data_IF_138994517488
#
_entry.id   IF_138994517488
#
_cell.length_a   1.000
_cell.length_b   1.000
_cell.length_c   1.000
_cell.angle_alpha   90.00
_cell.angle_beta   90.00
_cell.angle_gamma   90.00
#
_symmetry.space_group_name_H-M   'P 1'
#
loop_
_entity.id
_entity.type
_entity.pdbx_description
1 polymer ?
#
# COMPACT_ATOMS: atom_id res chain seq x y z
N UNK A 1 -5.36 -15.52 4.86
CA UNK A 1 -4.57 -15.03 4.17
C UNK A 1 -5.24 -14.92 2.72
N UNK A 2 -5.58 -13.75 2.00
CA UNK A 2 -6.41 -13.30 0.92
C UNK A 2 -5.49 -12.38 0.16
N UNK A 3 -5.30 -13.00 -0.69
CA UNK A 3 -4.36 -12.40 -1.93
C UNK A 3 -5.00 -11.36 -2.59
N UNK A 4 -6.01 -11.19 -3.22
CA UNK A 4 -7.41 -11.11 -3.96
C UNK A 4 -7.17 -9.26 -3.38
N UNK A 5 -6.91 -8.63 -4.54
CA UNK A 5 -6.58 -6.61 -5.00
C UNK A 5 -5.15 -6.87 -4.08
N UNK A 6 -4.35 -7.24 -3.61
CA UNK A 6 -3.27 -7.16 -3.24
C UNK A 6 -2.19 -6.35 -4.44
N UNK A 7 -2.30 -7.40 -5.39
CA UNK A 7 -1.13 -6.47 -6.91
C UNK A 7 -2.38 -4.89 -7.30
N UNK A 8 -3.52 -5.06 -7.11
CA UNK A 8 -4.07 -3.42 -7.53
C UNK A 8 -3.61 -2.61 -6.49
N UNK A 9 -3.70 -2.86 -4.97
CA UNK A 9 -3.21 -2.21 -4.04
C UNK A 9 -1.79 -1.68 -4.18
N UNK A 10 -0.70 -2.97 -4.43
CA UNK A 10 0.77 -2.26 -4.63
C UNK A 10 0.86 -1.79 -5.79
N UNK A 11 0.30 -1.84 -7.33
CA UNK A 11 0.22 -0.44 -8.18
C UNK A 11 -0.27 0.80 -7.54
N UNK A 12 -1.67 0.48 -6.90
CA UNK A 12 -1.66 1.69 -6.33
C UNK A 12 -1.00 3.24 -5.37
N UNK A 13 -0.23 1.94 -4.32
CA UNK A 13 0.87 2.35 -3.39
C UNK A 13 2.15 3.09 -4.57
N UNK A 14 2.65 2.42 -4.91
CA UNK A 14 3.87 2.96 -6.02
C UNK A 14 3.22 4.02 -7.09
N UNK A 15 1.88 4.12 -7.44
CA UNK A 15 1.50 5.39 -8.01
C UNK A 15 1.36 6.35 -7.69
N UNK A 16 1.16 6.01 -6.03
CA UNK A 16 0.71 6.82 -5.03
C UNK A 16 2.22 7.73 -4.61
N UNK A 17 3.26 6.68 -4.30
CA UNK A 17 4.34 7.50 -4.19
C UNK A 17 5.41 8.28 -5.32
N UNK A 18 5.28 7.46 -6.67
CA UNK A 18 5.57 8.40 -7.62
C UNK A 18 5.27 9.68 -8.21
N UNK A 19 3.71 9.51 -7.77
CA UNK A 19 3.07 11.15 -7.74
C UNK A 19 3.15 12.02 -7.26
N UNK A 20 3.99 12.12 -6.18
CA UNK A 20 4.32 12.62 -4.46
C UNK A 20 5.72 13.10 -5.66
N UNK A 21 6.34 12.51 -6.21
CA UNK A 21 7.97 12.70 -6.45
C UNK A 21 8.78 11.99 -5.06
N UNK A 22 8.02 10.80 -4.50
CA UNK A 22 9.55 10.63 -3.68
C UNK A 22 10.04 9.30 -4.18
N UNK A 23 11.26 9.35 -3.99
CA UNK A 23 12.01 8.23 -4.53
C UNK A 23 11.88 7.14 -4.97
N UNK A 24 12.06 5.94 -6.02
CA UNK A 24 11.14 5.06 -6.04
C UNK A 24 11.23 3.82 -4.83
N UNK A 25 12.59 3.90 -3.94
CA UNK A 25 12.44 3.16 -3.33
C UNK A 25 11.42 3.24 -1.90
N UNK A 26 11.59 4.86 -1.52
CA UNK A 26 10.27 4.98 -0.60
C UNK A 26 8.90 4.22 -1.63
N UNK A 27 8.87 4.50 -2.56
CA UNK A 27 7.74 4.31 -3.31
C UNK A 27 7.57 2.93 -3.41
N UNK A 28 8.28 2.03 -4.03
CA UNK A 28 8.54 0.24 -3.60
C UNK A 28 8.25 -0.06 -2.20
N UNK A 29 8.59 0.46 -1.22
CA UNK A 29 8.43 0.48 0.05
C UNK A 29 7.13 0.76 0.57
N UNK A 30 6.71 1.71 0.54
CA UNK A 30 5.05 1.84 0.52
C UNK A 30 4.07 1.07 -0.15
N UNK A 31 4.39 0.24 -1.32
CA UNK A 31 3.71 -0.44 -2.17
C UNK A 31 3.48 -1.55 -1.57
N UNK A 32 4.75 -2.06 -1.33
CA UNK A 32 4.87 -3.53 -0.34
C UNK A 32 3.69 -3.77 0.58
N UNK A 33 4.51 -3.12 1.55
CA UNK A 33 3.67 -2.91 2.65
C UNK A 33 2.17 -2.70 2.67
N UNK A 34 1.45 -1.91 2.01
CA UNK A 34 0.18 -1.79 1.71
C UNK A 34 -0.65 -3.35 0.83
N UNK A 35 0.04 -3.40 0.20
CA UNK A 35 0.00 -5.04 -0.31
C UNK A 35 -0.42 -5.87 0.62
N UNK A 36 0.75 -5.73 2.07
CA UNK A 36 0.65 -6.89 2.70
C UNK A 36 -0.02 -6.75 3.66
N UNK A 37 -0.72 -5.30 4.11
CA UNK A 37 -2.10 -5.50 4.77
C UNK A 37 -3.15 -5.69 3.92
N UNK A 38 -3.31 -5.71 2.83
CA UNK A 38 -4.55 -6.49 2.45
C UNK A 38 -4.80 -7.77 2.66
N UNK A 39 -3.33 -8.92 2.13
CA UNK A 39 -2.93 -9.88 2.67
C UNK A 39 -4.06 -10.65 3.77
N UNK A 40 -3.68 -9.80 5.04
CA UNK A 40 -4.50 -10.27 6.51
C UNK A 40 -6.25 -10.07 6.30
N UNK A 41 -6.72 -9.44 5.48
CA UNK A 41 -8.39 -9.52 5.73
C UNK A 41 -8.97 -10.28 4.70
N UNK A 42 -10.18 -10.38 4.65
CA UNK A 42 -11.01 -11.40 3.43
C UNK A 42 -11.57 -10.28 2.60
N UNK A 43 -12.04 -10.18 1.94
CA UNK A 43 -12.59 -9.26 0.87
C UNK A 43 -12.10 -8.15 -0.44
N UNK A 44 -10.65 -8.52 -0.29
CA UNK A 44 -9.85 -7.78 -1.03
C UNK A 44 -9.18 -6.34 -1.28
N UNK A 45 -10.40 -5.53 -0.27
CA UNK A 45 -10.41 -3.99 0.61
C UNK A 45 -10.23 -3.94 1.24
N UNK A 46 -10.75 -4.76 2.28
CA UNK A 46 -10.90 -4.79 3.81
C UNK A 46 -9.84 -4.51 4.52
N UNK A 47 -8.36 -4.78 4.09
CA UNK A 47 -7.05 -4.37 4.53
C UNK A 47 -6.48 -3.26 3.83
N UNK A 48 -7.13 -2.62 3.15
CA UNK A 48 -6.11 -1.61 2.19
C UNK A 48 -5.95 -0.28 3.35
N UNK A 49 -5.03 0.17 4.03
CA UNK A 49 -4.48 0.58 4.66
C UNK A 49 -4.98 2.75 4.77
N UNK A 50 -6.11 2.69 5.80
CA UNK A 50 -6.33 4.20 5.43
C UNK A 50 -5.61 5.12 5.82
N UNK A 51 -5.11 6.65 5.81
CA UNK A 51 -4.61 7.93 5.13
C UNK A 51 -3.80 7.96 7.14
N UNK A 52 -4.24 7.36 7.56
CA UNK A 52 -3.60 7.66 9.22
C UNK A 52 -2.51 6.42 9.33
N UNK A 53 -2.87 5.24 8.77
CA UNK A 53 -2.05 4.33 8.71
C UNK A 53 -0.45 4.86 8.22
N UNK A 54 -0.66 5.51 7.44
CA UNK A 54 0.65 5.68 6.60
C UNK A 54 1.19 6.94 6.48
N UNK A 55 0.82 7.70 7.59
CA UNK A 55 1.10 8.39 8.33
C UNK A 55 2.16 8.06 9.63
N UNK A 56 1.52 7.04 10.51
CA UNK A 56 1.93 6.03 11.58
C UNK A 56 3.21 5.39 11.19
N UNK A 57 3.13 5.40 9.97
CA UNK A 57 4.67 4.37 8.82
C UNK A 57 5.32 5.29 8.45
N UNK A 58 5.11 6.71 8.50
CA UNK A 58 5.97 7.68 8.18
C UNK A 58 6.20 7.66 6.40
N UNK A 59 4.93 7.24 5.81
CA UNK A 59 4.80 7.51 4.41
C UNK A 59 4.62 9.25 4.10
N UNK A 60 3.51 9.68 4.65
CA UNK A 60 2.83 10.68 4.86
C UNK A 60 3.46 11.78 5.84
#
# INVERSE_FOLDING_TARGET
MDTTGCGDVFHAGLAYGLARGWDPGKSFDLAAWAAAQVATRLGGRAGIPAREDLRDRGYE
#
